data_IF_924316696479
#
_entry.id   IF_924316696479
#
_cell.length_a   1.000
_cell.length_b   1.000
_cell.length_c   1.000
_cell.angle_alpha   90.00
_cell.angle_beta   90.00
_cell.angle_gamma   90.00
#
_symmetry.space_group_name_H-M   'P 1'
#
loop_
_entity.id
_entity.type
_entity.pdbx_description
1 polymer ?
#
# COMPACT_ATOMS: atom_id res chain seq x y z
N UNK A 1 27.78 12.13 7.73
CA UNK A 1 28.26 11.85 6.09
C UNK A 1 26.83 10.92 5.86
N UNK A 2 25.95 11.50 4.41
CA UNK A 2 25.08 10.54 4.47
C UNK A 2 25.19 9.48 3.09
N UNK A 3 25.53 8.64 2.85
CA UNK A 3 25.91 8.03 1.44
C UNK A 3 24.72 7.64 0.95
N UNK A 4 24.70 7.76 -0.16
CA UNK A 4 23.58 7.69 -1.16
C UNK A 4 23.69 6.19 -1.63
N UNK A 5 22.86 5.13 -1.01
CA UNK A 5 23.20 4.00 -1.40
C UNK A 5 21.89 3.75 -2.36
N UNK A 6 22.42 3.88 -3.81
CA UNK A 6 22.03 3.19 -5.18
C UNK A 6 21.59 1.88 -4.72
N UNK A 7 20.24 1.74 -4.80
CA UNK A 7 19.97 0.58 -5.18
C UNK A 7 19.72 -0.53 -3.86
N UNK A 8 19.06 -0.37 -3.08
CA UNK A 8 18.63 -0.99 -1.57
C UNK A 8 17.28 -1.57 -1.72
N UNK A 9 16.99 -2.74 -1.53
CA UNK A 9 15.96 -3.80 -1.44
C UNK A 9 15.38 -2.75 -0.28
N UNK A 10 13.70 -2.51 -0.44
CA UNK A 10 13.41 -1.56 1.20
C UNK A 10 13.54 -2.40 2.33
N UNK A 11 12.92 -3.67 2.21
CA UNK A 11 13.42 -4.70 3.84
C UNK A 11 14.56 -4.05 4.44
N UNK A 12 16.06 -3.97 3.86
CA UNK A 12 17.01 -3.53 4.47
C UNK A 12 17.09 -1.90 5.29
N UNK A 13 16.44 -0.96 4.87
CA UNK A 13 16.59 -0.10 6.22
C UNK A 13 15.69 0.07 6.70
N UNK A 14 14.46 -0.40 6.93
CA UNK A 14 13.38 -0.15 7.66
C UNK A 14 14.07 -0.84 9.03
N UNK A 15 14.19 0.34 10.45
CA UNK A 15 14.58 -0.09 11.80
C UNK A 15 13.03 -0.45 12.13
N UNK A 16 13.12 -1.50 13.12
CA UNK A 16 11.81 -1.50 14.13
C UNK A 16 10.89 -1.77 13.44
N UNK A 17 9.80 -0.94 13.38
CA UNK A 17 8.46 -1.07 12.80
C UNK A 17 7.84 -0.48 11.94
N UNK A 18 8.77 0.54 11.08
CA UNK A 18 8.29 0.61 10.00
C UNK A 18 8.14 -0.43 8.62
N UNK A 19 7.50 -0.63 8.23
CA UNK A 19 6.56 -1.73 7.11
C UNK A 19 6.17 -0.48 5.74
N UNK A 20 6.52 -1.22 4.31
CA UNK A 20 5.98 -0.52 3.20
C UNK A 20 4.86 -1.72 2.99
N UNK A 21 3.72 -1.30 2.50
CA UNK A 21 2.36 -1.85 2.04
C UNK A 21 1.68 -1.06 0.35
N UNK A 22 1.93 -2.50 -0.33
CA UNK A 22 1.85 -2.07 -1.51
C UNK A 22 0.12 -2.24 -1.93
N UNK A 23 -0.30 -2.02 -2.82
CA UNK A 23 -1.58 -2.23 -3.05
C UNK A 23 -1.75 -2.07 -4.52
N UNK A 24 -2.91 -1.97 -5.36
CA UNK A 24 -3.12 -1.71 -6.98
C UNK A 24 -4.94 -1.18 -6.08
N UNK A 25 -4.79 0.05 -6.75
CA UNK A 25 -6.16 1.19 -6.63
C UNK A 25 -6.94 0.16 -7.41
N UNK A 26 -8.25 -0.18 -6.26
CA UNK A 26 -9.68 -0.48 -7.40
C UNK A 26 -10.71 0.62 -7.80
N UNK A 27 -11.71 0.39 -8.61
CA UNK A 27 -12.35 1.85 -9.04
C UNK A 27 -12.99 2.39 -7.64
N UNK A 28 -12.94 1.94 -6.75
CA UNK A 28 -13.60 2.38 -5.05
C UNK A 28 -12.56 3.28 -4.69
N UNK A 29 -11.00 3.20 -4.94
CA UNK A 29 -9.93 3.93 -4.00
C UNK A 29 -9.74 4.90 -5.43
N UNK A 30 -9.64 4.87 -6.83
CA UNK A 30 -9.67 5.87 -6.89
C UNK A 30 -9.89 7.34 -6.86
N UNK A 31 -9.43 7.76 -5.69
CA UNK A 31 -9.73 9.03 -5.16
C UNK A 31 -8.73 9.65 -4.51
N UNK A 32 -8.38 11.06 -3.98
CA UNK A 32 -7.46 11.28 -4.25
C UNK A 32 -6.80 10.66 -2.42
N UNK A 33 -5.69 11.29 -2.49
CA UNK A 33 -4.61 10.37 -1.17
C UNK A 33 -5.36 10.63 -0.40
N UNK A 34 -5.34 12.10 0.13
CA UNK A 34 -6.19 13.13 1.06
C UNK A 34 -7.28 12.04 1.29
N UNK A 35 -7.92 11.36 0.72
CA UNK A 35 -9.20 11.04 0.55
C UNK A 35 -9.39 9.53 1.21
N UNK A 36 -7.78 8.27 0.82
CA UNK A 36 -7.93 7.49 1.64
C UNK A 36 -8.08 7.16 2.87
N UNK A 37 -8.00 8.18 3.76
CA UNK A 37 -8.34 7.68 5.14
C UNK A 37 -7.14 7.03 5.95
N UNK A 38 -5.94 7.36 5.21
CA UNK A 38 -4.94 6.93 6.11
C UNK A 38 -4.35 7.17 7.61
N UNK A 39 -4.63 6.03 8.40
CA UNK A 39 -4.18 6.73 9.42
C UNK A 39 -2.44 7.78 9.88
N UNK A 40 -3.08 8.45 10.65
CA UNK A 40 -2.11 9.71 10.69
C UNK A 40 -0.30 8.86 10.74
N UNK A 41 -0.45 7.68 11.55
CA UNK A 41 1.42 6.88 11.04
C UNK A 41 2.05 6.49 9.75
N UNK A 42 0.44 6.40 8.90
CA UNK A 42 0.93 5.86 7.38
C UNK A 42 0.57 7.17 6.67
N UNK A 43 1.33 6.66 5.40
CA UNK A 43 1.40 8.11 4.39
C UNK A 43 2.21 7.21 2.78
N UNK A 44 1.49 7.67 1.96
CA UNK A 44 1.57 7.07 0.50
C UNK A 44 2.62 8.02 -0.10
N UNK A 45 3.97 7.38 -0.17
CA UNK A 45 5.21 7.65 -0.72
C UNK A 45 5.15 7.89 -2.22
N UNK A 46 4.78 6.64 -2.95
CA UNK A 46 4.79 6.93 -4.62
C UNK A 46 4.19 5.72 -5.04
N UNK A 47 3.29 5.90 -6.44
CA UNK A 47 2.66 4.64 -6.90
C UNK A 47 2.93 4.57 -8.61
N UNK A 48 3.10 3.63 -8.82
CA UNK A 48 3.21 2.89 -10.40
C UNK A 48 2.11 3.17 -11.35
N UNK A 49 2.18 4.01 -12.02
CA UNK A 49 1.09 4.08 -13.21
C UNK A 49 1.35 3.34 -14.78
N UNK A 50 0.79 2.93 -15.07
CA UNK A 50 1.83 2.56 -17.10
C UNK A 50 3.25 1.61 -16.59
N UNK A 51 3.57 1.46 -15.29
CA UNK A 51 5.06 1.41 -15.22
C UNK A 51 5.94 2.36 -15.26
N UNK A 52 5.25 3.59 -14.92
CA UNK A 52 5.98 4.66 -14.65
C UNK A 52 6.34 5.27 -13.06
N UNK A 53 7.56 5.71 -12.44
CA UNK A 53 7.34 6.40 -11.16
C UNK A 53 6.85 7.56 -11.34
N UNK A 54 5.76 7.77 -9.59
CA UNK A 54 5.29 8.70 -9.71
C UNK A 54 4.71 9.23 -7.82
N UNK A 55 5.86 10.59 -7.83
CA UNK A 55 5.39 10.77 -5.85
C UNK A 55 3.98 10.57 -5.92
N UNK A 56 3.68 10.45 -4.53
CA UNK A 56 2.47 10.84 -4.48
C UNK A 56 2.67 12.43 -3.65
N UNK A 57 1.43 13.44 -3.54
CA UNK A 57 1.32 14.28 -2.72
C UNK A 57 0.00 14.19 -2.08
N UNK A 58 -0.30 14.85 -1.54
CA UNK A 58 -2.02 14.50 -1.02
C UNK A 58 -2.83 15.17 -1.87
N UNK A 59 -2.51 15.97 -3.09
CA UNK A 59 -3.69 16.57 -4.32
C UNK A 59 -3.42 15.36 -5.50
N UNK A 60 -2.71 13.97 -4.72
CA UNK A 60 -2.58 13.14 -5.98
C UNK A 60 -4.06 12.30 -6.33
N UNK A 61 -4.56 12.44 -7.39
CA UNK A 61 -5.81 11.32 -7.81
C UNK A 61 -5.32 10.27 -7.70
N UNK A 62 -5.25 9.08 -7.43
CA UNK A 62 -4.93 7.50 -7.69
C UNK A 62 -6.21 7.50 -8.93
N UNK A 63 -5.84 6.16 -9.48
CA UNK A 63 -6.59 5.51 -10.59
C UNK A 63 -7.14 4.11 -10.25
N UNK A 64 -8.05 3.31 -11.03
CA UNK A 64 -7.90 1.87 -11.67
C UNK A 64 -6.80 1.76 -11.75
N UNK A 65 -5.78 0.48 -10.85
CA UNK A 65 -4.82 -0.18 -11.66
C UNK A 65 -3.43 0.54 -11.44
N UNK A 66 -3.39 1.95 -10.44
CA UNK A 66 -2.31 2.28 -10.06
C UNK A 66 -1.97 1.48 -8.91
N UNK A 67 -0.49 1.41 -8.67
CA UNK A 67 -0.08 0.03 -7.41
C UNK A 67 0.87 1.53 -6.97
N UNK A 68 0.34 1.80 -5.79
CA UNK A 68 0.24 2.66 -4.58
C UNK A 68 1.24 1.85 -3.91
N UNK A 69 2.54 2.68 -2.83
CA UNK A 69 3.42 2.06 -2.10
C UNK A 69 3.38 3.02 -0.70
N UNK A 70 2.89 2.84 0.17
CA UNK A 70 2.19 3.26 1.57
C UNK A 70 3.51 2.74 2.58
N UNK A 71 4.28 4.13 3.09
CA UNK A 71 5.07 3.76 4.47
C UNK A 71 3.93 4.04 5.89
N UNK A 72 4.09 3.16 6.43
CA UNK A 72 3.41 2.36 7.13
C UNK A 72 3.89 2.11 8.60
N UNK A 73 3.51 1.95 9.85
CA UNK A 73 4.09 0.92 10.74
C UNK A 73 3.30 -0.97 11.17
N UNK A 74 4.04 -1.21 11.77
CA UNK A 74 3.92 -2.81 11.41
C UNK A 74 2.40 -2.96 11.82
N UNK A 75 1.78 -2.35 13.24
CA UNK A 75 0.42 -2.28 13.77
C UNK A 75 -0.22 -1.91 12.73
N UNK A 76 -0.79 -1.35 11.98
CA UNK A 76 -1.51 -1.16 10.64
C UNK A 76 -1.40 -2.07 9.57
N UNK A 77 -0.64 -3.29 9.53
CA UNK A 77 -0.29 -4.13 8.67
C UNK A 77 -1.74 -5.25 8.83
N UNK A 78 -2.53 -5.47 9.97
CA UNK A 78 -3.80 -6.40 9.88
C UNK A 78 -4.75 -5.48 9.01
N UNK A 79 -5.14 -4.31 9.79
CA UNK A 79 -6.47 -3.33 9.19
C UNK A 79 -6.17 -3.11 7.70
N UNK A 80 -4.93 -2.81 7.16
CA UNK A 80 -4.94 -2.81 5.77
C UNK A 80 -4.83 -3.74 4.83
N UNK A 81 -4.39 -5.13 5.37
CA UNK A 81 -5.07 -6.55 5.32
C UNK A 81 -6.00 -6.44 4.99
N UNK A 82 -6.83 -6.45 5.91
CA UNK A 82 -8.40 -6.03 5.77
C UNK A 82 -9.29 -5.80 4.42
N UNK A 83 -8.70 -4.76 4.72
CA UNK A 83 -9.10 -3.42 3.89
C UNK A 83 -8.87 -3.89 2.30
N UNK A 84 -7.38 -4.03 1.81
CA UNK A 84 -7.21 -4.24 0.41
C UNK A 84 -6.75 -5.44 0.12
N UNK A 85 -6.82 -6.42 0.97
CA UNK A 85 -6.84 -8.01 0.61
C UNK A 85 -7.27 -8.61 2.00
N UNK A 86 -9.15 -8.48 1.46
CA UNK A 86 -9.88 -9.03 2.85
C UNK A 86 -9.76 -10.75 2.16
N UNK A 87 -9.46 -11.40 4.10
CA UNK A 87 -8.98 -13.06 3.83
C UNK A 87 -10.45 -13.61 3.17
N UNK A 88 -10.21 -13.73 1.75
CA UNK A 88 -11.07 -14.61 1.26
C UNK A 88 -11.99 -15.74 2.06
N UNK A 89 -13.21 -15.38 2.59
CA UNK A 89 -14.19 -16.35 3.14
C UNK A 89 -14.03 -17.72 2.64
N UNK A 90 -13.31 -18.89 2.62
CA UNK A 90 -13.59 -19.54 2.59
C UNK A 90 -14.82 -20.60 2.84
N UNK A 91 -15.35 -20.26 1.16
CA UNK A 91 -17.00 -20.64 0.96
C UNK A 91 -16.53 -22.65 0.94
N UNK A 92 -17.10 -23.24 2.23
CA UNK A 92 -17.06 -24.11 3.12
C UNK A 92 -18.32 -25.17 2.09
N UNK A 93 -18.23 -24.94 0.68
CA UNK A 93 -19.51 -26.00 -0.07
C UNK A 93 -18.68 -27.23 -0.27
N UNK A 94 -18.25 -27.97 0.63
CA UNK A 94 -18.09 -29.16 0.59
C UNK A 94 -19.36 -29.83 -0.29
N UNK A 95 -19.71 -30.26 -1.40
CA UNK A 95 -20.33 -31.57 -1.96
C UNK A 95 -20.00 -32.46 -1.61
N UNK A 96 -20.34 -33.48 0.13
CA UNK A 96 -19.97 -34.83 0.01
C UNK A 96 -20.59 -35.67 -1.38
N UNK A 97 -19.73 -36.37 -1.63
CA UNK A 97 -19.93 -37.20 -2.39
C UNK A 97 -20.02 -38.86 -1.91
#
# INVERSE_FOLDING_TARGET
>A
MVRGLDNINLSTLLKEDARFFTFTAAEEDAIGVSELGLPKDAKVVFYYRDNKFHFADDDTKLRKGDEIVILTHSKNLPDFNERWYPPKKVDNKNPKK
#
